data_IF_168853620569
#
_entry.id   IF_168853620569
#
_cell.length_a   1.000
_cell.length_b   1.000
_cell.length_c   1.000
_cell.angle_alpha   90.00
_cell.angle_beta   90.00
_cell.angle_gamma   90.00
#
_symmetry.space_group_name_H-M   'P 1'
#
loop_
_entity.id
_entity.type
_entity.pdbx_description
1 polymer ?
#
# COMPACT_ATOMS: atom_id res chain seq x y z
N UNK A 1 -0.68 37.56 40.19
CA UNK A 1 -0.86 36.80 39.24
C UNK A 1 -2.15 35.54 39.29
N UNK A 2 -2.81 35.57 40.70
CA UNK A 2 -3.72 34.75 40.15
C UNK A 2 -5.06 35.42 39.99
N UNK A 3 -5.20 36.69 39.91
CA UNK A 3 -6.73 37.16 38.84
C UNK A 3 -6.35 37.51 37.52
N UNK A 4 -5.33 37.08 36.65
CA UNK A 4 -4.79 37.23 35.34
C UNK A 4 -4.88 35.44 35.13
N UNK A 5 -4.54 34.52 35.63
CA UNK A 5 -5.11 32.93 35.48
C UNK A 5 -6.39 33.04 35.53
N UNK A 6 -7.29 33.76 36.19
CA UNK A 6 -8.93 33.80 36.09
C UNK A 6 -9.59 34.00 35.22
N UNK A 7 -8.78 35.09 34.48
CA UNK A 7 -9.37 35.80 33.44
C UNK A 7 -9.33 35.33 32.41
N UNK A 8 -7.78 34.51 31.84
CA UNK A 8 -7.39 33.72 31.11
C UNK A 8 -8.26 32.11 30.94
N UNK A 9 -8.60 31.86 32.29
CA UNK A 9 -9.57 31.03 32.14
C UNK A 9 -11.06 30.65 31.66
N UNK A 10 -11.52 31.95 32.38
CA UNK A 10 -12.83 32.21 31.76
C UNK A 10 -12.54 33.21 30.34
N UNK A 11 -11.62 33.37 30.02
CA UNK A 11 -11.53 33.23 28.51
C UNK A 11 -11.92 32.38 27.40
N UNK A 12 -10.80 31.10 27.95
CA UNK A 12 -10.76 29.63 27.74
C UNK A 12 -12.14 28.85 27.37
N UNK A 13 -12.82 28.69 28.60
CA UNK A 13 -14.21 28.49 28.81
C UNK A 13 -14.96 29.26 28.12
N UNK A 14 -15.33 30.49 27.75
CA UNK A 14 -16.18 31.25 27.16
C UNK A 14 -15.75 30.85 25.46
N UNK A 15 -14.38 30.51 25.06
CA UNK A 15 -14.47 30.50 24.00
C UNK A 15 -14.55 29.02 23.25
N UNK A 16 -14.61 27.90 24.27
CA UNK A 16 -14.90 26.61 24.36
C UNK A 16 -16.30 26.43 24.01
N UNK A 17 -17.13 27.60 25.03
CA UNK A 17 -18.34 27.21 24.92
C UNK A 17 -19.36 27.71 23.56
N UNK A 18 -18.41 28.71 23.01
CA UNK A 18 -18.79 28.81 21.50
C UNK A 18 -18.42 28.20 20.49
N UNK A 19 -17.76 27.30 20.53
CA UNK A 19 -17.31 26.04 19.61
C UNK A 19 -17.90 25.01 19.55
N UNK A 20 -19.31 24.70 20.58
CA UNK A 20 -19.83 23.33 20.30
C UNK A 20 -21.53 23.66 19.35
N UNK A 21 -21.29 24.98 18.77
CA UNK A 21 -22.45 25.30 18.08
C UNK A 21 -22.25 25.19 16.64
N UNK A 22 -20.72 25.81 15.77
CA UNK A 22 -20.48 26.06 15.12
C UNK A 22 -19.89 24.58 13.82
N UNK A 23 -19.56 23.68 14.65
CA UNK A 23 -19.13 22.56 13.97
C UNK A 23 -20.22 21.91 13.14
N UNK A 24 -21.26 21.87 13.67
CA UNK A 24 -22.40 21.47 12.09
C UNK A 24 -22.94 22.60 11.34
N UNK A 25 -22.36 23.98 11.20
CA UNK A 25 -23.35 24.85 10.91
C UNK A 25 -23.27 24.34 9.00
N UNK A 26 -22.32 23.68 8.85
CA UNK A 26 -22.44 23.29 6.75
C UNK A 26 -23.20 22.13 6.78
N UNK A 27 -23.65 21.49 8.04
CA UNK A 27 -24.08 20.01 7.38
C UNK A 27 -25.79 20.25 6.88
N UNK A 28 -25.83 19.94 6.25
CA UNK A 28 -27.49 19.65 5.24
C UNK A 28 -28.07 19.01 5.98
N UNK A 29 -29.32 19.38 6.12
CA UNK A 29 -30.69 18.97 6.72
C UNK A 29 -30.82 17.63 6.57
N UNK A 30 -31.07 16.74 7.50
CA UNK A 30 -31.18 15.31 7.23
C UNK A 30 -29.91 14.61 7.11
N UNK A 31 -29.01 15.38 7.34
CA UNK A 31 -27.32 15.01 7.29
C UNK A 31 -26.77 14.58 8.53
N UNK A 32 -25.77 13.65 8.71
CA UNK A 32 -24.91 14.14 10.41
C UNK A 32 -23.61 14.22 9.58
N UNK A 33 -23.08 14.71 10.78
CA UNK A 33 -21.34 15.02 10.58
C UNK A 33 -21.02 13.74 11.81
N UNK A 34 -19.88 13.13 10.33
CA UNK A 34 -19.46 11.95 11.38
C UNK A 34 -18.36 12.55 12.04
N UNK A 35 -18.56 12.41 13.27
CA UNK A 35 -17.83 12.74 14.36
C UNK A 35 -16.58 11.97 15.09
N UNK A 36 -16.45 10.59 14.90
CA UNK A 36 -15.86 9.65 15.14
C UNK A 36 -16.18 8.21 14.67
N UNK A 37 -15.26 6.98 14.10
CA UNK A 37 -15.62 6.12 14.25
C UNK A 37 -14.07 5.04 15.08
N UNK A 38 -14.94 4.35 15.76
CA UNK A 38 -14.39 3.32 16.20
C UNK A 38 -14.49 1.96 15.87
N UNK A 39 -12.94 1.30 16.30
CA UNK A 39 -13.32 0.01 15.54
C UNK A 39 -12.97 -1.06 17.05
N UNK A 40 -13.53 -1.68 17.57
CA UNK A 40 -13.40 -2.72 18.84
C UNK A 40 -13.23 -4.20 18.42
N UNK A 41 -11.79 -4.82 18.73
CA UNK A 41 -11.56 -6.15 18.50
C UNK A 41 -12.07 -7.17 19.54
N UNK A 42 -12.36 -8.55 19.62
CA UNK A 42 -12.51 -9.18 20.74
C UNK A 42 -11.19 -10.00 20.73
N UNK A 43 -9.83 -10.29 19.56
CA UNK A 43 -8.39 -10.62 19.92
C UNK A 43 -7.91 -9.56 20.14
N UNK A 44 -6.63 -9.97 21.00
CA UNK A 44 -5.82 -9.34 21.13
C UNK A 44 -4.33 -9.38 19.90
N UNK A 45 -4.28 -10.20 19.73
CA UNK A 45 -3.11 -10.44 18.30
C UNK A 45 -3.73 -9.45 16.94
N UNK A 46 -5.45 -9.07 17.21
CA UNK A 46 -5.83 -7.94 16.04
C UNK A 46 -5.96 -6.62 16.15
N UNK A 47 -4.96 -5.65 16.26
CA UNK A 47 -4.69 -4.25 16.48
C UNK A 47 -6.10 -3.59 15.27
N UNK A 48 -6.63 -2.76 16.29
CA UNK A 48 -7.69 -2.16 15.55
C UNK A 48 -7.00 -0.88 14.79
N UNK A 49 -5.82 -0.95 14.94
CA UNK A 49 -4.81 0.43 14.05
C UNK A 49 -4.87 -0.51 12.85
N UNK A 50 -4.55 -1.67 12.90
CA UNK A 50 -4.22 -2.11 11.03
C UNK A 50 -5.60 -2.44 11.07
N UNK A 51 -7.03 -1.91 11.50
CA UNK A 51 -7.86 -2.33 10.40
C UNK A 51 -8.77 -0.92 9.89
N UNK A 52 -8.24 0.37 10.43
CA UNK A 52 -8.33 1.36 10.12
C UNK A 52 -7.91 1.88 8.64
N UNK A 53 -7.47 1.12 7.88
CA UNK A 53 -6.99 1.66 6.62
C UNK A 53 -8.19 1.22 5.76
N UNK A 54 -8.87 0.48 6.17
CA UNK A 54 -10.36 -0.37 5.26
C UNK A 54 -11.35 0.63 5.77
N UNK A 55 -11.06 1.40 6.61
CA UNK A 55 -12.63 2.45 6.71
C UNK A 55 -12.38 3.53 5.91
N UNK A 56 -13.44 3.37 5.12
CA UNK A 56 -13.62 4.64 3.75
C UNK A 56 -14.03 5.62 4.21
N UNK A 57 -14.71 6.32 5.32
CA UNK A 57 -14.60 7.62 6.07
C UNK A 57 -14.52 7.51 6.66
N UNK A 58 -13.26 8.78 7.35
CA UNK A 58 -12.07 8.93 8.42
C UNK A 58 -12.75 10.72 8.84
N UNK A 59 -13.44 10.78 9.80
CA UNK A 59 -14.17 12.00 10.45
C UNK A 59 -13.12 13.41 10.37
N UNK A 60 -13.37 14.25 10.13
CA UNK A 60 -12.35 15.38 10.12
C UNK A 60 -11.08 15.25 11.35
N UNK A 61 -10.13 15.68 11.08
CA UNK A 61 -9.04 15.34 11.68
C UNK A 61 -9.25 15.98 13.23
N UNK A 62 -8.80 15.68 14.46
CA UNK A 62 -8.42 16.52 15.98
C UNK A 62 -7.04 16.74 16.02
N UNK A 63 -6.80 18.06 16.11
CA UNK A 63 -5.36 18.49 16.88
C UNK A 63 -5.21 17.73 18.67
N UNK A 64 -4.31 17.65 18.55
CA UNK A 64 -4.10 16.86 19.96
C UNK A 64 -5.03 15.85 20.44
N UNK A 65 -5.83 15.16 19.71
CA UNK A 65 -7.26 14.56 19.60
C UNK A 65 -8.00 15.00 20.56
N UNK A 66 -8.41 16.72 20.60
CA UNK A 66 -9.46 17.08 21.24
C UNK A 66 -10.47 17.75 20.39
N UNK A 67 -9.83 18.30 19.80
CA UNK A 67 -10.50 19.74 18.51
C UNK A 67 -10.49 19.84 17.30
N UNK A 68 -11.88 19.53 16.77
CA UNK A 68 -11.44 19.69 15.09
C UNK A 68 -10.52 21.11 15.06
N UNK A 69 -10.04 21.89 14.78
CA UNK A 69 -9.32 22.91 14.24
C UNK A 69 -9.77 23.35 13.07
N UNK A 70 -9.28 22.30 12.28
CA UNK A 70 -9.63 22.81 11.01
C UNK A 70 -11.15 22.47 10.13
N UNK A 71 -12.06 22.02 10.58
CA UNK A 71 -13.48 22.13 10.43
C UNK A 71 -13.75 23.37 11.23
N UNK A 72 -13.70 23.89 12.54
CA UNK A 72 -14.00 24.90 12.79
C UNK A 72 -13.06 25.91 11.29
N UNK A 73 -12.05 26.13 11.58
CA UNK A 73 -11.37 27.57 10.41
C UNK A 73 -12.55 27.81 9.04
N UNK A 74 -13.01 26.20 9.15
CA UNK A 74 -13.96 26.39 7.64
C UNK A 74 -15.41 26.54 7.94
N UNK A 75 -16.04 26.55 9.14
CA UNK A 75 -17.02 26.94 9.88
C UNK A 75 -17.13 28.17 10.04
N UNK A 76 -16.03 28.92 10.32
CA UNK A 76 -15.84 30.67 10.14
C UNK A 76 -16.37 31.06 9.04
N UNK A 77 -16.22 30.41 7.57
CA UNK A 77 -16.19 31.32 6.85
C UNK A 77 -18.27 31.62 6.49
N UNK A 78 -18.54 32.68 5.96
CA UNK A 78 -19.98 32.88 5.12
C UNK A 78 -20.24 32.07 4.37
N UNK A 79 -21.66 32.03 4.37
CA UNK A 79 -22.44 31.12 3.12
C UNK A 79 -21.97 31.76 2.13
N UNK A 80 -21.41 32.81 1.32
CA UNK A 80 -21.14 33.20 0.71
C UNK A 80 -19.55 32.95 -0.24
N UNK A 81 -19.16 32.02 -0.85
CA UNK A 81 -18.54 31.68 -1.25
C UNK A 81 -17.78 32.24 -2.22
N UNK A 82 -18.16 33.53 -2.67
CA UNK A 82 -17.52 34.32 -3.84
C UNK A 82 -16.50 35.37 -3.16
N UNK A 83 -16.50 35.81 -1.89
CA UNK A 83 -15.88 36.74 -1.29
C UNK A 83 -14.89 35.96 -1.06
N UNK A 84 -13.39 36.79 -0.99
CA UNK A 84 -12.13 36.31 -0.85
C UNK A 84 -11.90 35.45 0.86
N UNK A 85 -12.69 36.37 1.75
CA UNK A 85 -12.18 35.53 3.18
C UNK A 85 -12.82 34.49 3.22
N UNK A 86 -13.77 34.55 2.64
CA UNK A 86 -14.50 33.39 2.76
C UNK A 86 -13.86 31.90 2.12
N UNK A 87 -13.07 32.07 1.11
CA UNK A 87 -13.10 31.08 0.00
C UNK A 87 -10.98 30.75 0.69
N UNK A 88 -10.76 31.66 1.06
CA UNK A 88 -9.32 31.72 2.17
C UNK A 88 -9.45 30.64 3.01
N UNK A 89 -10.98 31.30 4.09
CA UNK A 89 -11.03 30.17 5.67
C UNK A 89 -11.56 28.88 4.53
N UNK A 90 -12.19 27.96 3.63
CA UNK A 90 -12.72 27.21 2.86
C UNK A 90 -11.46 26.73 2.01
N UNK A 91 -10.29 27.28 2.13
CA UNK A 91 -9.45 26.87 1.61
C UNK A 91 -8.20 25.81 2.53
N UNK A 92 -8.68 26.70 3.87
CA UNK A 92 -7.05 26.62 4.85
C UNK A 92 -8.01 25.29 5.96
N UNK A 93 -9.39 25.56 5.77
CA UNK A 93 -9.89 24.69 6.49
C UNK A 93 -10.87 23.57 5.67
N UNK A 94 -11.15 22.24 6.88
CA UNK A 94 -11.47 20.95 6.41
C UNK A 94 -13.36 21.34 6.19
N UNK A 95 -13.59 20.99 4.75
CA UNK A 95 -15.40 20.72 5.28
C UNK A 95 -15.52 19.39 5.92
N UNK A 96 -17.14 19.74 6.54
CA UNK A 96 -17.26 18.98 7.24
C UNK A 96 -17.72 17.14 6.37
N UNK A 97 -17.02 16.59 6.85
CA UNK A 97 -16.91 15.04 6.80
C UNK A 97 -18.24 15.12 6.84
N UNK A 98 -19.43 14.46 5.81
CA UNK A 98 -21.32 13.76 5.97
C UNK A 98 -20.47 12.66 5.99
N UNK A 99 -21.73 12.00 6.82
CA UNK A 99 -22.01 10.31 7.04
C UNK A 99 -22.61 9.57 6.10
N UNK A 100 -22.22 8.75 5.83
CA UNK A 100 -22.67 8.06 4.42
C UNK A 100 -22.86 6.49 4.67
N UNK A 101 -24.02 6.35 5.17
CA UNK A 101 -24.72 4.61 4.97
C UNK A 101 -23.97 3.78 3.89
N UNK A 102 -23.66 3.95 2.75
CA UNK A 102 -23.12 3.33 1.84
C UNK A 102 -21.59 3.14 2.22
N UNK A 103 -20.76 4.19 2.63
CA UNK A 103 -19.43 3.73 2.71
C UNK A 103 -19.19 2.96 4.07
N UNK A 104 -19.90 3.23 4.88
CA UNK A 104 -20.02 2.86 6.11
C UNK A 104 -20.06 1.20 5.88
N UNK A 105 -21.29 0.62 5.24
CA UNK A 105 -21.31 -0.51 4.83
C UNK A 105 -20.20 -1.14 4.08
N UNK A 106 -19.89 -0.25 3.13
CA UNK A 106 -18.67 -0.62 1.86
C UNK A 106 -17.41 -1.03 3.28
N UNK A 107 -17.28 -0.17 4.24
CA UNK A 107 -16.20 -0.26 5.18
C UNK A 107 -16.06 -1.39 6.39
N UNK A 108 -17.53 -1.90 6.60
CA UNK A 108 -17.72 -2.81 7.09
C UNK A 108 -17.55 -4.22 6.35
N UNK A 109 -17.56 -4.54 4.83
CA UNK A 109 -17.57 -5.59 3.68
C UNK A 109 -15.75 -5.29 3.57
N UNK A 110 -15.01 -4.10 3.71
CA UNK A 110 -13.32 -4.54 3.71
C UNK A 110 -12.59 -4.68 4.78
N UNK A 111 -13.39 -4.20 6.15
CA UNK A 111 -12.54 -5.14 6.90
C UNK A 111 -13.56 -6.69 7.52
N UNK A 112 -14.46 -7.19 7.08
CA UNK A 112 -14.73 -8.55 6.99
C UNK A 112 -13.45 -9.10 5.73
N UNK A 113 -13.51 -8.36 4.97
CA UNK A 113 -12.30 -9.54 3.95
C UNK A 113 -11.21 -9.30 4.80
N UNK A 114 -10.62 -8.37 5.18
CA UNK A 114 -9.50 -7.82 5.49
C UNK A 114 -8.92 -9.05 6.77
N UNK A 115 -10.21 -9.46 7.64
CA UNK A 115 -10.17 -10.05 8.66
C UNK A 115 -9.74 -11.60 7.97
N UNK A 116 -10.28 -12.08 7.30
CA UNK A 116 -10.57 -13.55 6.15
C UNK A 116 -9.16 -13.43 5.81
N UNK A 117 -8.27 -12.41 4.98
CA UNK A 117 -6.90 -12.51 4.63
C UNK A 117 -5.98 -12.56 5.68
N UNK A 118 -6.23 -12.21 6.98
CA UNK A 118 -5.19 -12.43 8.11
C UNK A 118 -5.63 -13.88 9.01
N UNK A 119 -6.62 -14.92 8.08
CA UNK A 119 -6.87 -16.11 8.40
C UNK A 119 -7.73 -16.26 9.52
N UNK A 120 -8.47 -15.07 9.91
CA UNK A 120 -10.01 -15.06 10.70
C UNK A 120 -11.52 -15.48 9.78
N UNK A 121 -11.31 -16.94 9.00
CA UNK A 121 -12.19 -16.88 8.31
C UNK A 121 -13.34 -16.75 8.25
N UNK A 122 -13.75 -17.44 9.72
CA UNK A 122 -14.94 -17.21 10.29
C UNK A 122 -15.65 -15.65 10.85
N UNK A 123 -14.90 -14.96 10.77
CA UNK A 123 -14.79 -13.19 11.51
C UNK A 123 -15.83 -12.69 11.08
N UNK A 124 -16.66 -11.79 12.03
CA UNK A 124 -17.76 -11.09 11.58
C UNK A 124 -17.99 -9.68 12.18
N UNK A 125 -18.03 -8.65 11.45
CA UNK A 125 -18.00 -7.46 11.75
C UNK A 125 -19.43 -6.46 11.51
N UNK A 126 -20.04 -6.43 13.07
CA UNK A 126 -20.91 -5.73 13.64
C UNK A 126 -20.92 -4.12 12.78
N UNK A 127 -22.06 -3.04 12.57
CA UNK A 127 -21.87 -1.60 12.88
C UNK A 127 -22.96 -1.58 13.70
N UNK A 128 -22.71 -0.40 14.29
CA UNK A 128 -23.31 0.37 15.17
C UNK A 128 -23.30 1.64 15.03
N UNK A 129 -24.48 2.92 15.21
CA UNK A 129 -24.19 4.07 14.99
C UNK A 129 -24.71 4.86 16.48
N UNK A 130 -24.34 5.72 16.90
CA UNK A 130 -25.02 6.46 17.96
C UNK A 130 -24.93 8.13 18.02
N UNK A 131 -26.32 8.53 17.50
CA UNK A 131 -26.60 9.85 17.42
C UNK A 131 -26.73 10.47 18.32
N UNK A 132 -25.86 11.64 18.49
CA UNK A 132 -26.17 13.06 18.96
C UNK A 132 -26.39 14.45 18.35
N UNK A 133 -27.74 14.54 18.30
CA UNK A 133 -27.75 15.88 17.58
C UNK A 133 -27.62 16.18 16.10
N UNK A 134 -26.91 16.59 15.69
CA UNK A 134 -26.47 16.42 13.96
C UNK A 134 -24.68 15.91 14.10
N UNK A 135 -24.87 15.05 15.10
CA UNK A 135 -23.67 14.57 15.20
C UNK A 135 -23.74 12.99 14.55
N UNK A 136 -22.92 11.91 14.69
CA UNK A 136 -23.17 10.49 14.47
C UNK A 136 -21.55 10.25 15.21
N UNK A 137 -21.49 9.17 15.67
CA UNK A 137 -20.43 8.29 15.81
C UNK A 137 -20.88 6.89 15.42
N UNK A 138 -19.43 6.04 14.20
CA UNK A 138 -19.56 5.13 13.94
C UNK A 138 -18.56 3.92 14.78
N UNK A 139 -19.16 2.68 14.99
CA UNK A 139 -18.63 1.61 15.36
C UNK A 139 -18.65 0.59 15.07
N UNK A 140 -17.48 -0.19 14.54
CA UNK A 140 -17.03 -1.48 13.97
C UNK A 140 -17.37 -2.58 15.20
N UNK A 141 -17.72 -3.57 15.38
CA UNK A 141 -17.30 -4.49 16.44
C UNK A 141 -17.25 -5.64 15.91
N UNK A 142 -15.65 -6.26 16.17
CA UNK A 142 -15.12 -7.45 14.99
C UNK A 142 -14.96 -8.40 15.88
N UNK A 143 -15.77 -9.67 15.67
CA UNK A 143 -15.70 -10.74 16.21
C UNK A 143 -14.50 -11.98 15.45
N UNK A 144 -13.44 -11.49 15.68
CA UNK A 144 -12.47 -12.55 15.26
C UNK A 144 -12.98 -13.91 14.90
N UNK A 145 -12.79 -14.54 15.83
CA UNK A 145 -13.07 -15.96 16.79
C UNK A 145 -11.30 -16.83 16.57
N UNK A 146 -11.28 -17.93 16.20
CA UNK A 146 -10.36 -18.80 15.89
C UNK A 146 -9.75 -18.40 14.36
N UNK A 147 -8.25 -17.83 14.10
CA UNK A 147 -7.79 -18.65 13.53
C UNK A 147 -7.45 -19.76 12.85
N UNK A 148 -7.12 -19.55 11.18
CA UNK A 148 -6.72 -21.17 10.55
C UNK A 148 -4.87 -21.23 10.90
N UNK A 149 -4.63 -22.10 11.12
CA UNK A 149 -3.15 -22.38 11.77
C UNK A 149 -2.91 -23.40 10.41
N UNK A 150 -1.37 -22.98 9.66
CA UNK A 150 -0.63 -24.01 8.91
C UNK A 150 0.00 -25.10 9.51
N UNK A 151 -0.20 -26.21 9.33
CA UNK A 151 -0.14 -27.25 10.04
C UNK A 151 0.78 -28.73 9.03
N UNK A 152 1.11 -28.24 7.75
CA UNK A 152 2.13 -28.65 6.50
C UNK A 152 2.61 -27.36 6.07
N UNK A 153 3.50 -27.41 5.49
CA UNK A 153 4.25 -26.56 4.55
C UNK A 153 5.10 -27.59 3.64
N UNK A 154 4.55 -27.73 2.19
CA UNK A 154 4.93 -28.02 1.03
C UNK A 154 5.43 -27.37 -0.02
N UNK A 155 6.32 -27.43 -0.64
CA UNK A 155 6.96 -26.88 -1.71
C UNK A 155 7.00 -27.76 -3.20
N UNK A 156 6.15 -27.42 -3.95
CA UNK A 156 6.34 -28.21 -5.56
C UNK A 156 6.59 -27.57 -6.73
N UNK A 157 7.93 -27.65 -6.76
CA UNK A 157 9.03 -26.84 -7.32
C UNK A 157 9.61 -27.57 -8.44
N UNK A 158 9.18 -27.04 -9.77
CA UNK A 158 9.76 -28.23 -10.90
C UNK A 158 10.78 -28.45 -11.41
N UNK A 159 11.84 -26.75 -10.92
CA UNK A 159 12.95 -26.70 -11.33
C UNK A 159 13.91 -27.02 -10.44
N UNK A 160 14.80 -28.05 -10.51
CA UNK A 160 15.48 -28.32 -9.47
C UNK A 160 17.13 -27.60 -8.87
N UNK A 161 17.22 -26.11 -10.07
CA UNK A 161 18.13 -25.14 -9.70
C UNK A 161 17.37 -24.18 -8.66
N UNK A 162 16.42 -23.98 -9.03
CA UNK A 162 15.19 -22.93 -8.48
C UNK A 162 15.37 -23.72 -6.84
N UNK A 163 14.44 -25.15 -6.62
CA UNK A 163 13.98 -25.31 -5.82
C UNK A 163 15.74 -25.87 -4.56
N UNK A 164 16.62 -26.21 -4.92
CA UNK A 164 18.01 -26.13 -4.22
C UNK A 164 18.60 -24.76 -3.89
N UNK A 165 18.06 -23.12 -4.59
CA UNK A 165 18.66 -22.48 -4.27
C UNK A 165 17.66 -21.93 -3.23
N UNK A 166 16.49 -22.02 -3.74
CA UNK A 166 15.35 -21.49 -2.21
C UNK A 166 15.36 -22.71 -0.73
N UNK A 167 15.60 -23.85 -1.23
CA UNK A 167 16.36 -24.70 -0.06
C UNK A 167 17.24 -24.06 0.84
N UNK A 168 18.47 -23.36 -0.11
CA UNK A 168 19.59 -23.22 0.90
C UNK A 168 19.12 -21.84 1.53
N UNK A 169 18.16 -20.92 0.87
CA UNK A 169 17.59 -19.89 1.72
C UNK A 169 15.86 -20.04 2.54
N UNK A 170 15.87 -21.64 2.95
CA UNK A 170 15.07 -21.89 3.58
C UNK A 170 14.74 -20.84 5.04
N UNK A 171 15.57 -20.59 5.80
CA UNK A 171 15.78 -20.11 6.89
C UNK A 171 15.36 -18.19 7.08
N UNK A 172 15.18 -17.88 5.83
CA UNK A 172 14.57 -16.63 5.81
C UNK A 172 12.76 -16.93 5.26
N UNK A 173 12.74 -17.43 4.81
CA UNK A 173 11.63 -17.78 4.64
C UNK A 173 10.24 -17.02 5.59
N UNK A 174 9.26 -16.68 5.54
CA UNK A 174 8.10 -15.88 5.96
C UNK A 174 7.47 -16.90 6.04
N UNK A 175 7.60 -18.01 5.69
CA UNK A 175 6.86 -19.20 6.15
C UNK A 175 7.34 -20.35 7.10
N UNK A 176 5.68 -20.76 7.62
CA UNK A 176 6.39 -21.84 8.74
C UNK A 176 5.30 -22.28 9.14
N UNK A 177 5.30 -23.82 9.33
CA UNK A 177 4.37 -24.39 10.01
C UNK A 177 3.94 -23.77 11.65
N UNK A 178 2.41 -24.14 11.87
CA UNK A 178 2.48 -23.40 13.09
C UNK A 178 1.74 -21.84 13.21
N UNK A 179 2.22 -20.96 11.96
CA UNK A 179 1.77 -19.48 11.81
C UNK A 179 0.19 -20.13 11.59
N UNK A 180 -0.52 -18.58 11.59
CA UNK A 180 -1.67 -18.29 11.19
C UNK A 180 -1.56 -17.79 9.45
N UNK A 181 -2.67 -18.58 8.90
CA UNK A 181 -2.71 -18.64 7.50
C UNK A 181 -2.99 -17.13 7.10
N UNK A 182 -2.03 -16.25 6.79
CA UNK A 182 -2.06 -14.98 6.15
C UNK A 182 -2.07 -15.06 4.98
N UNK A 183 -2.56 -14.27 4.27
CA UNK A 183 -2.60 -14.11 2.90
C UNK A 183 -1.74 -13.06 2.24
N UNK A 184 -1.44 -12.07 3.65
CA UNK A 184 -0.70 -11.32 3.41
C UNK A 184 0.80 -11.53 3.08
N UNK A 185 1.12 -12.51 4.32
CA UNK A 185 2.32 -13.44 4.64
C UNK A 185 2.52 -14.25 3.39
N UNK A 186 1.60 -14.98 2.72
CA UNK A 186 1.42 -15.36 1.47
C UNK A 186 2.17 -14.44 -0.03
N UNK A 187 1.79 -13.17 0.32
CA UNK A 187 1.50 -12.39 -1.09
C UNK A 187 3.38 -11.83 -0.50
N UNK A 188 3.66 -11.67 0.70
CA UNK A 188 4.72 -10.40 0.65
C UNK A 188 5.99 -11.89 0.48
N UNK A 189 6.04 -13.72 0.93
CA UNK A 189 6.69 -14.67 0.40
C UNK A 189 7.14 -14.64 -0.80
N UNK A 190 5.90 -14.70 -1.89
CA UNK A 190 6.26 -14.70 -3.21
C UNK A 190 6.78 -13.17 -3.53
N UNK A 191 6.89 -12.38 -3.07
CA UNK A 191 7.64 -10.84 -3.57
C UNK A 191 8.78 -11.60 -3.00
N UNK A 192 9.08 -11.82 -1.54
CA UNK A 192 10.53 -12.06 -1.33
C UNK A 192 11.42 -13.27 -2.43
N UNK A 193 10.54 -14.18 -2.53
CA UNK A 193 11.12 -15.52 -3.90
C UNK A 193 11.23 -14.35 -4.72
N UNK A 194 10.56 -13.76 -5.55
CA UNK A 194 10.83 -12.95 -6.78
C UNK A 194 11.66 -12.35 -6.67
N UNK A 195 12.00 -11.57 -5.84
CA UNK A 195 13.48 -10.50 -5.42
C UNK A 195 15.01 -11.19 -5.74
N UNK A 196 14.40 -12.16 -4.87
CA UNK A 196 15.84 -12.98 -5.16
C UNK A 196 16.17 -13.36 -5.97
N UNK A 197 15.17 -14.02 -6.47
CA UNK A 197 15.58 -14.82 -7.97
C UNK A 197 16.22 -13.37 -8.89
N UNK A 198 15.30 -12.76 -8.86
CA UNK A 198 15.64 -11.49 -9.79
C UNK A 198 17.01 -10.66 -9.61
N UNK A 199 17.65 -11.09 -8.37
CA UNK A 199 18.87 -10.27 -8.02
C UNK A 199 20.07 -11.25 -8.40
N UNK A 200 19.78 -13.01 -9.29
CA UNK A 200 20.25 -14.08 -8.84
C UNK A 200 20.32 -14.50 -10.88
N UNK A 201 19.36 -13.53 -11.47
CA UNK A 201 20.02 -13.61 -12.98
C UNK A 201 18.64 -14.17 -13.85
N UNK A 202 17.44 -14.09 -12.70
CA UNK A 202 15.99 -14.83 -13.34
C UNK A 202 15.34 -13.57 -13.99
N UNK A 203 15.97 -13.00 -14.98
CA UNK A 203 15.57 -11.42 -15.54
C UNK A 203 13.97 -11.44 -15.86
N UNK A 204 13.55 -12.75 -16.29
CA UNK A 204 11.88 -13.08 -17.07
C UNK A 204 11.27 -13.89 -15.65
N UNK A 205 11.72 -13.58 -14.71
CA UNK A 205 11.00 -14.44 -13.30
C UNK A 205 9.71 -13.13 -12.82
N UNK A 206 8.55 -13.64 -12.74
CA UNK A 206 7.80 -12.94 -12.14
C UNK A 206 6.83 -13.38 -11.05
N UNK A 207 6.51 -12.62 -10.16
CA UNK A 207 5.44 -12.82 -8.86
C UNK A 207 4.02 -14.16 -8.79
N UNK A 208 3.44 -13.84 -10.51
CA UNK A 208 2.57 -14.63 -10.77
C UNK A 208 3.22 -16.17 -11.26
N UNK A 209 4.40 -16.33 -11.34
CA UNK A 209 4.76 -17.95 -11.37
C UNK A 209 4.90 -18.62 -10.39
N UNK A 210 4.53 -18.21 -9.30
CA UNK A 210 4.57 -18.31 -7.73
C UNK A 210 2.86 -18.60 -7.34
N UNK A 211 2.28 -19.84 -6.86
CA UNK A 211 1.21 -20.07 -6.67
C UNK A 211 1.22 -20.50 -5.01
N UNK A 212 -0.18 -20.79 -4.65
CA UNK A 212 -0.65 -21.48 -3.60
C UNK A 212 -1.80 -22.27 -3.66
N UNK A 213 -1.70 -23.78 -3.15
CA UNK A 213 -2.89 -24.19 -2.79
C UNK A 213 -3.05 -24.83 -1.21
N UNK A 214 -4.22 -24.07 -0.68
CA UNK A 214 -4.28 -24.30 0.79
C UNK A 214 -5.46 -25.47 1.04
N UNK A 215 -5.21 -26.68 1.61
CA UNK A 215 -6.51 -27.46 1.74
C UNK A 215 -7.11 -27.36 3.49
N UNK A 216 -7.53 -27.44 3.87
CA UNK A 216 -8.35 -26.94 4.55
C UNK A 216 -8.88 -28.57 5.58
N UNK A 217 -8.46 -29.08 6.43
CA UNK A 217 -8.58 -30.04 7.25
C UNK A 217 -10.07 -30.04 8.03
N UNK A 218 -10.89 -30.69 7.74
CA UNK A 218 -12.40 -30.83 7.63
C UNK A 218 -12.57 -31.03 9.33
N UNK A 219 -13.48 -29.95 9.93
CA UNK A 219 -13.43 -30.20 11.81
C UNK A 219 -12.60 -29.23 12.33
N UNK A 220 -11.17 -29.17 11.74
CA UNK A 220 -10.50 -28.46 12.43
C UNK A 220 -10.22 -26.95 12.20
N UNK A 221 -9.15 -25.70 12.89
CA UNK A 221 -8.43 -24.62 12.21
C UNK A 221 -7.61 -24.72 11.48
N UNK A 222 -6.74 -26.04 10.73
CA UNK A 222 -5.66 -26.45 10.30
C UNK A 222 -6.33 -26.13 8.75
N UNK A 223 -4.46 -25.94 7.88
CA UNK A 223 -4.56 -25.33 6.57
C UNK A 223 -3.20 -26.28 6.17
N UNK A 224 -3.39 -27.47 5.09
CA UNK A 224 -1.91 -27.75 4.57
C UNK A 224 -1.60 -26.83 3.29
N UNK A 225 -0.77 -25.98 3.23
CA UNK A 225 -0.06 -25.60 2.41
C UNK A 225 0.88 -25.76 1.82
N UNK A 226 0.65 -25.98 0.37
CA UNK A 226 1.56 -26.22 -0.87
C UNK A 226 2.01 -24.63 -1.34
N UNK A 227 3.20 -24.67 -1.90
CA UNK A 227 3.63 -23.69 -2.89
C UNK A 227 4.00 -24.29 -3.99
N UNK A 228 3.34 -23.62 -4.86
CA UNK A 228 3.75 -23.99 -6.26
C UNK A 228 5.25 -22.95 -7.02
N UNK A 229 5.53 -23.53 -7.37
CA UNK A 229 6.68 -22.58 -8.63
C UNK A 229 6.68 -23.02 -9.92
N UNK A 230 5.74 -22.64 -10.60
CA UNK A 230 5.27 -22.68 -12.49
C UNK A 230 6.33 -22.80 -13.17
N UNK A 231 6.85 -23.50 -14.04
CA UNK A 231 7.76 -23.33 -15.36
C UNK A 231 7.54 -21.73 -15.99
N UNK A 232 8.45 -21.37 -16.54
CA UNK A 232 8.34 -20.34 -18.03
C UNK A 232 7.55 -20.61 -18.94
N UNK A 233 6.55 -20.35 -19.24
CA UNK A 233 5.79 -20.06 -20.56
C UNK A 233 5.83 -18.86 -20.94
N UNK A 234 6.30 -18.39 -22.18
CA UNK A 234 6.42 -16.99 -22.82
C UNK A 234 4.60 -17.32 -23.32
N UNK A 235 4.43 -18.41 -24.24
CA UNK A 235 2.75 -17.50 -24.28
C UNK A 235 1.80 -19.12 -24.16
N UNK A 236 0.76 -18.90 -23.81
CA UNK A 236 -0.12 -20.56 -23.22
C UNK A 236 -0.51 -21.56 -24.16
N UNK A 237 0.14 -21.51 -25.45
CA UNK A 237 0.55 -22.70 -26.59
C UNK A 237 1.76 -23.06 -26.18
N UNK A 238 2.70 -22.68 -25.61
CA UNK A 238 4.58 -22.64 -25.80
C UNK A 238 4.92 -24.25 -24.85
N UNK A 239 5.61 -25.17 -24.94
CA UNK A 239 5.71 -26.11 -24.32
C UNK A 239 6.56 -25.54 -22.70
N UNK A 240 6.26 -25.98 -21.85
CA UNK A 240 7.08 -25.89 -20.18
C UNK A 240 8.10 -25.79 -20.59
N UNK A 241 9.37 -24.57 -20.46
CA UNK A 241 10.85 -24.73 -20.04
C UNK A 241 11.03 -24.39 -18.58
N UNK A 242 12.64 -24.81 -18.40
CA UNK A 242 13.13 -24.50 -16.76
C UNK A 242 13.30 -22.51 -17.22
N UNK A 243 12.97 -21.75 -15.91
CA UNK A 243 13.65 -20.45 -15.79
C UNK A 243 15.29 -20.36 -16.04
N UNK A 244 15.47 -19.49 -16.80
CA UNK A 244 17.02 -19.60 -17.37
C UNK A 244 17.47 -18.01 -16.56
N UNK A 245 18.73 -18.33 -16.30
CA UNK A 245 19.60 -16.91 -16.08
C UNK A 245 19.96 -16.11 -17.08
N UNK A 246 19.97 -14.49 -17.01
CA UNK A 246 20.70 -13.67 -17.88
C UNK A 246 22.02 -13.37 -17.39
N UNK A 247 22.32 -12.79 -18.15
CA UNK A 247 23.77 -11.94 -18.41
C UNK A 247 23.59 -10.47 -18.92
N UNK A 248 24.44 -9.80 -19.03
CA UNK A 248 24.39 -8.17 -19.17
C UNK A 248 25.23 -8.43 -20.62
N UNK A 249 24.81 -8.54 -22.18
CA UNK A 249 25.43 -8.36 -22.77
C UNK A 249 26.27 -6.97 -23.43
N UNK A 250 25.32 -5.96 -23.62
CA UNK A 250 26.00 -4.36 -24.29
C UNK A 250 24.98 -3.43 -23.52
N UNK A 251 26.36 -2.48 -22.96
CA UNK A 251 25.56 -1.22 -22.51
C UNK A 251 25.35 0.00 -23.01
N UNK A 252 24.50 0.86 -23.60
CA UNK A 252 24.21 1.82 -24.49
C UNK A 252 23.84 2.42 -23.94
N UNK A 253 24.08 3.99 -24.14
CA UNK A 253 23.07 5.12 -22.96
C UNK A 253 22.72 6.02 -24.25
N UNK A 254 21.64 6.14 -24.34
CA UNK A 254 21.09 7.06 -24.91
C UNK A 254 20.41 8.54 -24.46
N UNK A 255 21.02 9.28 -24.43
CA UNK A 255 20.72 10.63 -23.46
C UNK A 255 19.29 11.83 -24.21
N UNK A 256 19.10 11.29 -25.35
CA UNK A 256 17.75 12.31 -25.91
C UNK A 256 16.30 10.84 -26.23
N UNK A 257 16.41 10.35 -25.38
CA UNK A 257 15.40 9.58 -25.34
C UNK A 257 14.01 9.95 -25.48
N UNK A 258 13.17 10.48 -26.65
CA UNK A 258 11.79 10.73 -26.36
C UNK A 258 10.72 9.34 -26.02
N UNK A 259 10.07 9.05 -24.62
CA UNK A 259 9.17 7.70 -24.49
C UNK A 259 7.81 8.32 -25.51
N UNK A 260 7.33 9.64 -25.65
CA UNK A 260 6.41 9.86 -26.48
C UNK A 260 6.18 9.68 -28.16
N UNK A 261 7.51 9.78 -28.43
CA UNK A 261 8.01 9.33 -29.65
C UNK A 261 8.38 7.82 -30.49
N UNK A 262 8.89 7.21 -29.14
CA UNK A 262 9.16 5.79 -29.41
C UNK A 262 8.67 4.56 -29.59
N UNK A 263 7.17 4.90 -30.37
CA UNK A 263 6.93 3.84 -30.76
C UNK A 263 6.86 2.92 -31.65
N UNK A 264 8.55 2.82 -32.58
CA UNK A 264 9.17 1.93 -32.93
C UNK A 264 10.66 2.41 -32.78
N UNK A 265 11.59 1.28 -32.18
CA UNK A 265 12.58 1.26 -32.24
C UNK A 265 13.85 2.01 -32.94
N UNK A 266 13.21 2.07 -34.14
CA UNK A 266 13.27 2.60 -35.57
C UNK A 266 13.48 4.26 -35.64
N UNK A 267 13.11 5.15 -35.19
CA UNK A 267 12.14 6.57 -35.15
C UNK A 267 13.16 7.05 -34.07
N UNK A 268 14.26 6.66 -33.41
CA UNK A 268 15.15 7.78 -32.51
C UNK A 268 16.17 8.52 -33.71
N UNK A 269 15.57 10.11 -33.23
CA UNK A 269 16.58 10.55 -34.17
C UNK A 269 17.72 10.95 -33.83
N UNK A 270 18.66 9.65 -33.36
CA UNK A 270 20.27 9.94 -33.07
C UNK A 270 21.12 10.31 -33.99
N UNK A 271 21.99 11.35 -33.86
CA UNK A 271 22.66 11.70 -35.47
C UNK A 271 24.18 11.77 -34.92
N UNK A 272 24.28 11.12 -33.43
CA UNK A 272 25.53 11.17 -33.07
C UNK A 272 26.28 10.42 -32.34
N UNK A 273 27.21 10.30 -31.86
CA UNK A 273 28.06 8.97 -30.75
C UNK A 273 29.27 9.27 -30.16
N UNK A 274 29.31 9.23 -28.85
CA UNK A 274 30.89 9.02 -28.73
C UNK A 274 30.94 8.07 -27.88
N UNK A 275 32.35 7.41 -27.71
CA UNK A 275 33.40 6.48 -27.11
C UNK A 275 33.23 6.94 -25.26
N UNK A 276 33.20 6.45 -24.57
CA UNK A 276 33.60 6.90 -23.36
C UNK A 276 33.75 5.42 -22.03
N UNK A 277 35.10 5.50 -21.79
CA UNK A 277 35.27 4.33 -20.41
C UNK A 277 34.68 2.71 -21.59
N UNK A 278 35.17 2.55 -22.93
CA UNK A 278 34.35 1.58 -23.45
C UNK A 278 32.67 1.43 -23.56
N UNK A 279 32.41 2.41 -22.90
CA UNK A 279 30.54 2.65 -23.92
C UNK A 279 30.34 3.51 -24.49
N UNK A 280 29.34 2.80 -25.55
CA UNK A 280 28.43 4.08 -26.90
C UNK A 280 27.77 4.65 -25.86
N UNK A 281 28.13 6.24 -26.39
CA UNK A 281 26.81 7.35 -25.76
C UNK A 281 26.37 7.80 -27.34
N UNK A 282 25.02 7.40 -26.94
CA UNK A 282 24.14 7.92 -28.26
C UNK A 282 23.41 9.13 -27.75
N UNK A 283 23.45 10.67 -28.98
CA UNK A 283 22.50 11.72 -28.46
C UNK A 283 22.36 12.40 -29.63
N UNK A 284 21.40 13.26 -29.81
CA UNK A 284 21.12 14.15 -30.94
C UNK A 284 21.53 15.20 -31.02
N UNK A 285 22.06 15.98 -31.90
CA UNK A 285 22.75 16.88 -32.15
C UNK A 285 24.12 17.70 -30.99
N UNK A 286 24.14 17.48 -29.76
CA UNK A 286 24.30 17.76 -28.96
C UNK A 286 24.60 17.27 -27.43
N UNK A 287 25.94 16.55 -27.06
CA UNK A 287 25.26 16.03 -25.57
C UNK A 287 25.70 16.90 -24.76
N UNK A 288 23.98 16.87 -24.04
CA UNK A 288 24.03 17.44 -22.58
C UNK A 288 24.53 17.37 -21.27
N UNK A 289 24.75 15.81 -21.24
CA UNK A 289 24.96 15.09 -20.28
C UNK A 289 26.15 14.72 -20.22
N UNK A 290 27.38 14.93 -19.32
CA UNK A 290 28.65 14.80 -18.92
C UNK A 290 29.21 12.96 -19.21
N UNK A 291 30.04 12.84 -19.93
CA UNK A 291 30.25 11.51 -19.93
C UNK A 291 30.40 10.71 -18.72
N UNK A 292 30.95 11.34 -17.80
CA UNK A 292 31.51 10.99 -16.79
C UNK A 292 30.25 10.63 -15.56
N UNK A 293 29.56 11.59 -15.88
CA UNK A 293 27.95 11.34 -14.72
C UNK A 293 27.33 10.01 -15.14
N UNK A 294 26.97 9.54 -16.30
CA UNK A 294 26.50 8.25 -17.25
C UNK A 294 27.17 7.01 -16.51
N UNK A 295 28.91 6.87 -16.76
CA UNK A 295 29.93 5.79 -16.41
C UNK A 295 29.82 5.58 -15.20
N UNK A 296 29.88 6.65 -14.56
CA UNK A 296 30.29 6.35 -12.88
C UNK A 296 29.23 5.79 -11.70
N UNK A 297 27.85 6.16 -12.32
CA UNK A 297 26.50 5.49 -11.81
C UNK A 297 26.71 3.92 -12.18
N UNK A 298 26.94 3.59 -12.94
CA UNK A 298 27.03 1.99 -13.19
C UNK A 298 27.10 1.53 -12.19
N UNK A 299 26.43 0.04 -11.71
CA UNK A 299 26.57 -0.63 -11.04
C UNK A 299 27.17 -2.32 -11.39
N UNK A 300 26.90 -2.20 -12.79
CA UNK A 300 27.11 -3.41 -13.70
C UNK A 300 27.80 -3.83 -14.53
N UNK A 301 28.31 -4.38 -15.36
CA UNK A 301 29.51 -4.55 -16.46
C UNK A 301 28.61 -5.45 -17.84
N UNK A 302 29.37 -5.31 -18.80
CA UNK A 302 29.23 -6.16 -19.85
C UNK A 302 29.91 -7.33 -19.23
N UNK A 303 29.01 -9.10 -19.26
CA UNK A 303 29.19 -10.17 -18.78
C UNK A 303 29.17 -10.47 -17.21
N UNK A 304 28.14 -9.24 -16.67
CA UNK A 304 27.62 -9.71 -15.29
C UNK A 304 26.44 -10.31 -15.45
N UNK A 305 26.32 -11.38 -14.16
CA UNK A 305 25.03 -12.04 -14.19
C UNK A 305 23.87 -10.37 -13.91
N UNK A 306 22.82 -10.66 -14.68
CA UNK A 306 21.71 -9.83 -14.40
C UNK A 306 21.41 -10.05 -12.79
N UNK A 307 21.36 -7.98 -12.07
CA UNK A 307 20.57 -8.18 -10.90
C UNK A 307 19.76 -7.24 -11.21
N UNK A 308 18.52 -7.10 -10.69
CA UNK A 308 17.71 -5.81 -10.76
C UNK A 308 18.33 -4.69 -9.86
N UNK A 309 18.03 -5.23 -8.93
CA UNK A 309 18.87 -4.14 -7.81
C UNK A 309 20.04 -3.28 -8.52
N UNK A 310 21.08 -3.75 -8.84
CA UNK A 310 22.03 -3.05 -9.58
C UNK A 310 21.67 -1.89 -10.62
N UNK A 311 20.41 -2.71 -11.35
CA UNK A 311 19.91 -1.92 -12.42
C UNK A 311 19.16 -0.87 -12.01
N UNK A 312 17.98 -0.81 -11.06
CA UNK A 312 17.47 0.18 -10.38
C UNK A 312 18.44 0.77 -9.52
N UNK A 313 19.46 0.92 -9.37
CA UNK A 313 20.52 1.85 -8.68
C UNK A 313 21.68 2.59 -9.51
N UNK A 314 21.42 2.30 -10.82
CA UNK A 314 22.27 3.04 -11.81
C UNK A 314 20.94 4.00 -12.53
#
# INVERSE_FOLDING_TARGET
MRKGFLYLLTFVITLLSFASCTATKYVPDGSYLLDEVKIHTDQKNVRPSSLRMYVRQNPNAKWFSLIKTQLYVYNLSGRDSTKWGNKFLRRIGDAPVIYSETEAQRSQDEITKAMRNMGYMAATVKRSTKIKKKKIKLYYEVTARDPYIVSSLKYDIHDPKIAEFLKQDSAKSLLKEGMIFDVNVLDAERQRITDKLLRNGYYKFNKDYIGYTADTVRGTYQVDLTLHLHAYRAHVNDSVKAHQQYWIDKINFITDYDVLQSSALNSMDINDSLHFKGYPIYYKDKLYLRPKMLTDNLRFASGDLFNEQDVQQT
#
